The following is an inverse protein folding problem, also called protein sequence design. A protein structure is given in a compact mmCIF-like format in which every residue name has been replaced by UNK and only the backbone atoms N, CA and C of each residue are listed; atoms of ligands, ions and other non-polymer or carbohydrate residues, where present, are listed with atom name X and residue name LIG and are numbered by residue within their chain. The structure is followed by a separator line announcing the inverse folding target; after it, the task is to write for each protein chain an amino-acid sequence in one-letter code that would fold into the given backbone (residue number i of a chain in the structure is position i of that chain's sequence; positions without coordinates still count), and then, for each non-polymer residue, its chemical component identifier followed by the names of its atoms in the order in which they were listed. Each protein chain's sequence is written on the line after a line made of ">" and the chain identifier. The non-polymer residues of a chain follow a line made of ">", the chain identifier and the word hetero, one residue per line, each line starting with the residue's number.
data_IF_134030257730
#
_entry.id   IF_134030257730
#
_cell.length_a   1.000
_cell.length_b   1.000
_cell.length_c   1.000
_cell.angle_alpha   90.00
_cell.angle_beta   90.00
_cell.angle_gamma   90.00
#
_symmetry.space_group_name_H-M   'P 1'
#
loop_
_entity.id
_entity.type
_entity.pdbx_description
1 polymer ?
#
# COMPACT_ATOMS: atom_id res chain seq x y z
N UNK A 1 16.29 -7.04 22.16
CA UNK A 1 15.39 -6.92 21.24
C UNK A 1 14.78 -5.70 20.95
N UNK A 2 16.23 -5.50 19.24
CA UNK A 2 16.03 -3.39 19.12
C UNK A 2 15.22 -3.37 18.70
N UNK A 3 14.19 -2.34 18.83
CA UNK A 3 13.42 -1.27 18.27
C UNK A 3 13.44 -1.03 17.19
N UNK A 4 13.76 -0.86 15.71
CA UNK A 4 13.80 -0.45 14.91
C UNK A 4 12.90 0.48 14.58
N UNK A 5 13.39 1.62 15.10
CA UNK A 5 12.61 3.19 14.69
C UNK A 5 11.97 3.69 13.32
N UNK A 6 10.80 3.71 13.76
CA UNK A 6 10.01 4.36 12.71
C UNK A 6 10.63 5.49 12.44
N UNK A 7 11.20 5.37 10.86
CA UNK A 7 11.71 6.52 10.76
C UNK A 7 10.91 7.50 9.98
N UNK A 8 9.80 8.13 9.96
CA UNK A 8 9.25 9.13 9.45
C UNK A 8 10.24 9.74 8.89
N UNK A 9 10.70 9.69 7.49
CA UNK A 9 11.99 10.56 6.38
C UNK A 9 11.31 11.65 6.39
N UNK A 10 11.87 13.28 6.90
CA UNK A 10 11.50 14.28 6.31
C UNK A 10 11.16 14.61 5.35
N UNK A 11 10.20 15.48 5.06
CA UNK A 11 9.59 16.34 4.07
C UNK A 11 10.94 17.35 4.12
N UNK A 12 11.92 17.37 2.92
CA UNK A 12 11.98 18.92 2.70
C UNK A 12 11.81 19.61 1.78
N UNK A 13 10.44 20.85 2.52
CA UNK A 13 9.92 21.36 1.22
C UNK A 13 10.86 22.88 1.08
N UNK A 14 11.31 22.44 -0.55
CA UNK A 14 11.69 24.05 -1.40
C UNK A 14 10.87 24.23 -2.47
N UNK A 15 10.76 25.35 -2.19
CA UNK A 15 9.68 26.03 -3.87
C UNK A 15 10.35 25.54 -4.86
N UNK A 16 9.74 24.80 -5.82
CA UNK A 16 10.19 23.75 -6.80
C UNK A 16 10.61 22.32 -7.10
N UNK A 17 10.30 21.71 -5.88
CA UNK A 17 11.31 20.18 -5.34
C UNK A 17 10.11 19.38 -5.74
N UNK A 18 10.61 18.35 -6.56
CA UNK A 18 10.10 16.79 -6.48
C UNK A 18 9.54 16.58 -5.01
N UNK A 19 8.53 16.58 -4.75
CA UNK A 19 8.06 15.68 -3.47
C UNK A 19 8.39 13.97 -3.63
N UNK A 20 9.24 13.92 -2.61
CA UNK A 20 9.40 12.29 -2.39
C UNK A 20 8.61 11.84 -1.08
N UNK A 21 8.03 10.87 -0.98
CA UNK A 21 7.21 10.23 0.33
C UNK A 21 7.81 8.71 0.33
N UNK A 22 8.12 8.02 1.54
CA UNK A 22 8.29 6.81 1.16
C UNK A 22 7.62 6.48 2.72
N UNK A 23 6.97 5.44 2.59
CA UNK A 23 6.18 4.82 3.68
C UNK A 23 5.75 3.58 3.82
N UNK A 24 5.57 2.88 4.64
CA UNK A 24 5.66 1.41 4.69
C UNK A 24 4.75 1.17 6.25
N UNK A 25 4.31 -0.05 6.26
CA UNK A 25 2.94 -0.72 6.81
C UNK A 25 3.11 -2.36 7.32
N UNK A 26 3.86 -2.88 8.34
CA UNK A 26 3.88 -4.20 8.92
C UNK A 26 2.75 -5.19 8.27
N UNK A 27 2.55 -6.52 8.02
CA UNK A 27 2.15 -7.11 7.34
C UNK A 27 1.54 -7.97 8.86
N UNK A 28 0.86 -9.02 9.24
CA UNK A 28 0.22 -8.69 10.36
C UNK A 28 -0.23 -10.82 10.59
N UNK A 29 -0.07 -11.62 11.32
CA UNK A 29 -0.72 -13.05 11.56
C UNK A 29 -2.19 -12.67 12.86
N UNK A 30 -3.00 -13.53 12.46
CA UNK A 30 -3.78 -13.96 13.42
C UNK A 30 -3.56 -14.97 14.01
N UNK A 31 -3.95 -14.26 15.60
CA UNK A 31 -3.00 -15.97 16.85
C UNK A 31 -4.25 -16.55 17.39
N UNK A 32 -5.77 -15.82 17.27
CA UNK A 32 -7.27 -15.59 17.42
C UNK A 32 -8.19 -15.11 17.25
N UNK A 33 -9.12 -15.73 16.75
CA UNK A 33 -10.11 -15.11 16.63
C UNK A 33 -10.26 -14.32 14.96
N UNK A 34 -9.34 -14.69 14.03
CA UNK A 34 -8.88 -14.19 12.89
C UNK A 34 -9.97 -13.85 11.65
N UNK A 35 -10.83 -15.06 11.41
CA UNK A 35 -11.96 -14.88 10.76
C UNK A 35 -13.28 -14.14 11.29
N UNK A 36 -13.44 -13.99 12.67
CA UNK A 36 -14.39 -13.12 13.18
C UNK A 36 -14.79 -11.75 12.82
N UNK A 37 -13.38 -11.43 11.97
CA UNK A 37 -13.58 -9.56 11.33
C UNK A 37 -14.20 -9.93 10.26
N UNK A 38 -14.91 -11.05 9.60
CA UNK A 38 -15.55 -11.25 8.39
C UNK A 38 -16.74 -10.90 8.65
N UNK A 39 -17.73 -10.16 8.09
CA UNK A 39 -19.01 -9.98 7.64
C UNK A 39 -19.59 -11.28 7.00
N UNK A 40 -21.09 -12.02 7.29
CA UNK A 40 -21.75 -11.62 8.52
C UNK A 40 -21.24 -12.40 9.97
N UNK A 41 -20.15 -13.21 9.85
CA UNK A 41 -19.40 -13.65 10.76
C UNK A 41 -19.60 -13.06 12.34
N UNK A 42 -18.82 -11.85 12.65
CA UNK A 42 -19.43 -11.48 13.82
C UNK A 42 -20.64 -11.10 14.39
N UNK A 43 -21.66 -11.74 13.65
CA UNK A 43 -23.58 -10.89 13.71
C UNK A 43 -23.74 -12.29 14.80
N UNK A 44 -23.00 -13.31 15.23
CA UNK A 44 -23.65 -14.75 15.51
C UNK A 44 -22.47 -14.59 17.11
N UNK A 45 -22.20 -13.77 17.36
CA UNK A 45 -21.28 -13.64 18.67
C UNK A 45 -21.77 -12.14 19.36
N UNK A 46 -21.85 -11.93 20.30
CA UNK A 46 -22.30 -10.88 21.10
C UNK A 46 -20.99 -9.62 21.03
N UNK A 47 -19.77 -10.46 21.33
CA UNK A 47 -18.58 -9.02 20.94
C UNK A 47 -17.26 -10.79 20.93
N UNK A 48 -17.24 -10.89 20.01
CA UNK A 48 -16.33 -12.19 19.52
C UNK A 48 -15.08 -11.41 19.00
N UNK A 49 -13.84 -11.41 20.60
CA UNK A 49 -12.19 -11.15 20.47
C UNK A 49 -11.73 -11.54 19.07
N UNK A 50 -10.65 -10.72 18.56
CA UNK A 50 -9.83 -10.91 17.87
C UNK A 50 -8.07 -11.01 18.06
N UNK A 51 -7.31 -11.49 18.13
CA UNK A 51 -6.11 -11.05 18.65
C UNK A 51 -4.83 -11.45 17.18
N UNK A 52 -4.27 -10.77 17.07
CA UNK A 52 -3.03 -10.56 15.76
C UNK A 52 -2.16 -9.72 16.44
N UNK A 53 -1.39 -10.51 15.47
CA UNK A 53 0.10 -9.61 16.16
C UNK A 53 1.37 -9.09 14.51
N UNK A 54 1.66 -7.84 14.42
CA UNK A 54 2.52 -7.37 13.62
C UNK A 54 3.76 -8.13 13.15
N UNK A 55 4.18 -8.08 12.14
CA UNK A 55 5.38 -9.40 11.82
C UNK A 55 6.48 -8.48 11.32
N UNK A 56 7.69 -8.90 11.19
CA UNK A 56 8.58 -8.23 10.44
C UNK A 56 8.91 -8.27 8.65
N UNK A 57 7.70 -8.64 8.12
CA UNK A 57 7.39 -8.60 6.67
C UNK A 57 6.48 -7.03 6.29
N UNK A 58 7.16 -6.16 5.44
CA UNK A 58 6.33 -4.81 5.36
C UNK A 58 5.91 -4.76 3.98
N UNK A 59 4.63 -3.90 3.98
CA UNK A 59 4.83 -3.63 2.56
C UNK A 59 5.29 -1.78 2.18
N UNK A 60 5.71 -1.61 1.27
CA UNK A 60 6.43 -0.17 1.33
C UNK A 60 6.03 0.75 -0.05
N UNK A 61 5.80 1.43 0.02
CA UNK A 61 5.27 2.15 -0.92
C UNK A 61 6.22 3.66 -0.85
N UNK A 62 6.74 4.00 -2.35
CA UNK A 62 7.85 5.44 -2.68
C UNK A 62 6.35 6.19 -3.51
N UNK A 63 6.43 7.26 -3.17
CA UNK A 63 6.04 8.15 -4.26
C UNK A 63 6.47 9.19 -4.32
N UNK A 64 6.79 9.86 -5.90
CA UNK A 64 6.96 10.69 -6.51
C UNK A 64 6.51 11.91 -7.28
N UNK A 65 6.16 13.10 -6.64
CA UNK A 65 5.74 14.20 -7.99
C UNK A 65 6.47 14.06 -8.85
N UNK A 66 5.60 13.96 -10.14
CA UNK A 66 6.20 14.83 -11.14
C UNK A 66 5.55 15.65 -12.17
N UNK A 67 6.28 16.67 -12.47
CA UNK A 67 6.13 17.85 -13.49
C UNK A 67 5.12 17.63 -14.38
N UNK A 68 5.35 16.21 -14.72
CA UNK A 68 4.05 16.07 -16.33
C UNK A 68 2.83 15.35 -15.18
N UNK A 69 2.20 14.61 -16.17
CA UNK A 69 0.25 14.12 -15.95
C UNK A 69 0.78 12.83 -15.68
N UNK A 70 2.48 12.12 -16.07
CA UNK A 70 2.62 10.73 -16.43
C UNK A 70 2.40 9.93 -15.10
N UNK A 71 1.54 8.67 -15.24
CA UNK A 71 1.78 7.80 -13.84
C UNK A 71 2.47 6.34 -14.38
N UNK A 72 3.97 6.56 -13.36
CA UNK A 72 4.49 5.23 -13.85
C UNK A 72 4.11 4.36 -12.02
N UNK A 73 3.82 3.56 -12.26
CA UNK A 73 3.70 2.29 -11.47
C UNK A 73 4.71 1.33 -11.96
N UNK A 74 5.79 0.86 -10.35
CA UNK A 74 6.45 -0.10 -10.50
C UNK A 74 5.84 -1.01 -9.50
N UNK A 75 5.49 -2.34 -9.54
CA UNK A 75 5.78 -3.23 -8.26
C UNK A 75 6.80 -4.00 -8.41
N UNK A 76 7.93 -4.14 -7.70
CA UNK A 76 8.77 -4.94 -7.43
C UNK A 76 8.59 -6.08 -7.08
N UNK A 77 8.02 -7.08 -6.24
CA UNK A 77 7.63 -7.91 -5.90
C UNK A 77 7.37 -8.91 -7.05
N UNK A 78 6.08 -8.03 -7.83
CA UNK A 78 5.09 -8.66 -8.73
C UNK A 78 6.31 -8.80 -10.06
N UNK A 79 7.57 -7.76 -10.25
CA UNK A 79 7.85 -7.67 -11.57
C UNK A 79 7.46 -7.19 -12.49
N UNK A 80 6.55 -5.96 -12.08
CA UNK A 80 5.87 -5.32 -13.10
C UNK A 80 5.77 -4.06 -12.56
N UNK A 81 5.70 -3.75 -13.84
CA UNK A 81 6.25 -1.82 -14.75
C UNK A 81 5.40 -1.07 -15.79
N UNK A 82 4.95 -0.39 -15.01
CA UNK A 82 3.65 0.39 -16.49
C UNK A 82 3.95 1.93 -16.49
N UNK A 83 3.36 2.53 -17.56
CA UNK A 83 3.08 3.77 -18.07
C UNK A 83 2.10 3.69 -18.36
N UNK A 84 1.91 5.31 -17.86
CA UNK A 84 0.32 5.97 -18.17
C UNK A 84 0.37 7.41 -18.76
N UNK A 85 0.01 7.47 -19.50
CA UNK A 85 0.10 9.15 -20.05
C UNK A 85 -0.20 10.17 -18.63
N UNK A 86 -1.41 9.67 -18.27
CA UNK A 86 -2.08 10.81 -17.49
C UNK A 86 -3.18 9.57 -16.42
N UNK A 87 -3.88 10.48 -15.32
CA UNK A 87 -4.86 9.33 -14.68
C UNK A 87 -5.77 9.07 -15.12
N UNK A 88 -6.46 10.02 -16.28
CA UNK A 88 -7.54 9.42 -16.99
C UNK A 88 -7.18 8.32 -18.01
N UNK A 89 -5.55 8.11 -18.22
CA UNK A 89 -5.70 6.75 -18.87
C UNK A 89 -5.41 5.72 -18.40
N UNK A 90 -5.51 5.60 -16.91
CA UNK A 90 -5.49 4.28 -15.75
C UNK A 90 -6.77 3.39 -16.68
N UNK A 91 -6.65 2.11 -16.83
CA UNK A 91 -7.36 0.80 -17.22
C UNK A 91 -8.48 0.64 -16.66
N UNK A 92 -9.63 0.24 -16.20
CA UNK A 92 -10.38 -0.31 -15.66
C UNK A 92 -9.73 -1.47 -14.53
N UNK A 93 -9.61 -2.30 -15.38
CA UNK A 93 -9.17 -3.76 -15.05
C UNK A 93 -7.15 -3.53 -15.30
N UNK A 94 -5.99 -3.85 -14.37
CA UNK A 94 -5.32 -4.65 -14.36
C UNK A 94 -4.86 -4.82 -13.33
N UNK A 95 -3.54 -5.62 -13.19
CA UNK A 95 -2.79 -6.76 -12.53
C UNK A 95 -2.24 -5.66 -11.27
N UNK A 96 -2.17 -4.73 -11.14
CA UNK A 96 -2.30 -3.84 -9.93
C UNK A 96 -3.48 -3.30 -9.56
N UNK A 97 -4.32 -3.93 -9.83
CA UNK A 97 -5.65 -3.14 -9.50
C UNK A 97 -6.43 -2.50 -8.08
N UNK A 98 -5.41 -2.78 -7.23
CA UNK A 98 -5.32 -2.04 -5.52
C UNK A 98 -4.93 -0.59 -5.63
N UNK A 99 -3.74 -0.04 -6.32
CA UNK A 99 -3.06 0.97 -6.77
C UNK A 99 -3.49 1.37 -7.70
N UNK A 100 -4.37 1.19 -8.94
CA UNK A 100 -5.04 1.73 -9.59
C UNK A 100 -6.08 2.19 -9.16
N UNK A 101 -7.20 1.35 -8.43
CA UNK A 101 -8.10 2.14 -7.66
C UNK A 101 -8.25 3.19 -6.93
N UNK A 102 -7.03 2.46 -5.99
CA UNK A 102 -6.56 4.19 -5.00
C UNK A 102 -6.48 5.19 -5.79
N UNK A 103 -5.59 5.25 -6.87
CA UNK A 103 -4.98 6.65 -7.63
C UNK A 103 -6.28 7.16 -8.28
N UNK A 104 -7.36 6.20 -8.76
CA UNK A 104 -8.86 6.57 -9.28
C UNK A 104 -9.41 7.11 -8.04
N UNK A 105 -9.49 6.86 -6.81
CA UNK A 105 -10.29 7.24 -6.22
C UNK A 105 -9.60 8.88 -5.32
N UNK A 106 -8.34 9.07 -4.85
CA UNK A 106 -7.46 10.34 -4.24
C UNK A 106 -7.37 10.97 -5.99
N UNK A 107 -7.42 10.74 -6.85
CA UNK A 107 -7.46 11.51 -7.85
C UNK A 107 -6.34 12.66 -7.87
N UNK A 108 -5.33 12.79 -7.71
CA UNK A 108 -3.82 13.52 -7.65
C UNK A 108 -4.30 14.28 -9.14
N UNK A 109 -3.81 15.69 -8.77
CA UNK A 109 -3.83 16.63 -9.46
C UNK A 109 -2.78 16.38 -10.49
N UNK A 110 -1.62 15.85 -10.28
CA UNK A 110 -0.16 15.99 -10.67
C UNK A 110 0.38 14.61 -11.31
N UNK A 111 1.51 14.37 -12.12
CA UNK A 111 1.92 12.81 -12.40
C UNK A 111 2.21 12.55 -11.01
N UNK A 112 2.85 11.22 -11.45
CA UNK A 112 3.20 10.51 -9.72
C UNK A 112 3.64 9.12 -10.75
N UNK A 113 5.06 8.95 -9.78
CA UNK A 113 6.15 7.90 -9.84
C UNK A 113 6.19 7.18 -8.75
N UNK A 114 5.53 5.95 -8.68
CA UNK A 114 5.32 5.29 -7.60
C UNK A 114 5.96 3.54 -7.70
N UNK A 115 6.60 3.89 -6.80
CA UNK A 115 7.05 2.28 -6.72
C UNK A 115 6.32 1.26 -5.11
N UNK A 116 6.13 0.19 -5.61
CA UNK A 116 5.64 -0.51 -4.25
C UNK A 116 6.50 -1.94 -4.14
N UNK A 117 6.37 -2.48 -2.70
CA UNK A 117 7.40 -3.38 -2.82
C UNK A 117 6.33 -4.27 -1.64
N UNK A 118 6.31 -5.69 -1.49
CA UNK A 118 5.45 -5.69 -0.52
C UNK A 118 6.34 -7.47 0.17
N UNK A 119 7.02 -7.65 1.27
CA UNK A 119 7.66 -9.07 1.84
C UNK A 119 6.63 -10.04 2.27
N UNK A 120 5.26 -10.03 2.01
CA UNK A 120 4.50 -10.94 1.89
C UNK A 120 4.06 -11.63 0.69
N UNK A 121 4.43 -13.04 0.71
CA UNK A 121 3.78 -13.67 -0.93
C UNK A 121 2.48 -13.23 -1.22
N UNK A 122 2.56 -12.92 -2.30
CA UNK A 122 0.58 -13.35 -2.73
C UNK A 122 0.64 -14.43 -2.02
N UNK A 123 -0.87 -13.73 -1.59
CA UNK A 123 -1.98 -15.27 -1.43
C UNK A 123 -1.30 -15.78 -0.17
N UNK A 124 -0.80 -15.75 1.05
CA UNK A 124 -0.21 -16.29 2.24
C UNK A 124 -1.08 -15.45 3.00
N UNK A 125 -2.05 -14.84 2.94
CA UNK A 125 -3.25 -14.63 3.97
C UNK A 125 -2.68 -13.70 5.49
N UNK A 126 -1.51 -12.79 4.88
CA UNK A 126 -1.32 -12.25 6.22
C UNK A 126 -1.22 -11.21 5.94
N UNK A 127 -2.27 -10.68 5.57
CA UNK A 127 -2.74 -9.70 5.23
C UNK A 127 -1.61 -8.32 4.19
N UNK A 128 -1.04 -8.75 3.44
CA UNK A 128 -0.06 -8.08 2.33
C UNK A 128 -0.49 -6.71 1.71
N UNK A 129 -2.20 -7.34 1.06
CA UNK A 129 -2.99 -5.93 0.51
C UNK A 129 -3.36 -4.75 1.23
N UNK A 130 -3.51 -5.50 2.51
CA UNK A 130 -4.04 -4.61 3.44
C UNK A 130 -2.93 -3.47 3.65
N UNK A 131 -1.93 -4.18 4.31
CA UNK A 131 -0.87 -3.43 4.72
C UNK A 131 -0.29 -2.57 3.22
N UNK A 132 -0.25 -2.70 1.88
CA UNK A 132 0.12 -2.34 1.11
C UNK A 132 -1.02 -0.97 1.32
N UNK A 133 -2.20 -1.17 1.42
CA UNK A 133 -2.89 0.15 1.21
C UNK A 133 -2.68 1.12 1.85
N UNK A 134 -2.01 0.60 3.41
CA UNK A 134 -2.86 1.83 4.49
C UNK A 134 -1.05 2.20 4.60
N UNK A 135 0.23 1.85 3.56
CA UNK A 135 1.27 2.10 3.42
C UNK A 135 1.25 3.53 2.17
#
# INVERSE_FOLDING_TARGET
>A
MSLKSLRILKTSKRSGSVLRIKSSAPTRIDLAGGTLDIWPLHLFFDNPPTLNAAIDLYATVEITTRKDKRIVLTSRDLGLSENFSSLGALPDKHPLELIVRTLKFYAPQTGLEISTDCQAPQGSGIGGSSALNIA
#
